data_IF_375656017310
#
_entry.id   IF_375656017310
#
_cell.length_a   1.000
_cell.length_b   1.000
_cell.length_c   1.000
_cell.angle_alpha   90.00
_cell.angle_beta   90.00
_cell.angle_gamma   90.00
#
_symmetry.space_group_name_H-M   'P 1'
#
loop_
_entity.id
_entity.type
_entity.pdbx_description
1 polymer ?
#
# COMPACT_ATOMS: atom_id res chain seq x y z
N UNK A 1 6.44 -69.64 -52.56
CA UNK A 1 5.40 -70.79 -52.39
C UNK A 1 4.29 -70.31 -51.03
N UNK A 2 3.10 -70.35 -51.80
CA UNK A 2 2.26 -70.25 -50.68
C UNK A 2 1.27 -71.75 -50.08
N UNK A 3 1.56 -71.92 -48.60
CA UNK A 3 1.00 -73.20 -47.88
C UNK A 3 2.13 -73.79 -47.76
N UNK A 4 2.95 -74.10 -48.33
CA UNK A 4 4.36 -75.32 -47.33
C UNK A 4 4.30 -74.97 -45.52
N UNK A 5 3.67 -76.24 -45.27
CA UNK A 5 3.75 -76.30 -43.72
C UNK A 5 5.01 -75.70 -43.17
N UNK A 6 5.23 -74.97 -42.11
CA UNK A 6 6.66 -75.16 -41.33
C UNK A 6 7.10 -76.05 -40.63
N UNK A 7 7.91 -76.40 -40.44
CA UNK A 7 8.91 -77.52 -39.57
C UNK A 7 9.56 -76.84 -38.11
N UNK A 8 9.71 -77.59 -37.60
CA UNK A 8 10.28 -77.15 -36.35
C UNK A 8 11.82 -76.88 -36.49
N UNK A 9 12.08 -75.95 -35.71
CA UNK A 9 13.37 -75.43 -36.20
C UNK A 9 13.70 -74.18 -37.48
N UNK A 10 12.18 -73.94 -38.34
CA UNK A 10 12.70 -73.25 -39.51
C UNK A 10 12.41 -71.79 -39.28
N UNK A 11 13.55 -70.94 -39.16
CA UNK A 11 13.35 -69.26 -39.59
C UNK A 11 12.57 -68.71 -40.08
N UNK A 12 11.55 -67.96 -39.71
CA UNK A 12 10.82 -67.19 -40.36
C UNK A 12 10.72 -65.81 -40.27
N UNK A 13 11.25 -65.28 -41.40
CA UNK A 13 11.26 -63.84 -41.27
C UNK A 13 10.10 -62.94 -41.84
N UNK A 14 9.44 -62.71 -40.63
CA UNK A 14 8.38 -61.70 -40.78
C UNK A 14 8.91 -60.22 -41.36
N UNK A 15 8.81 -59.36 -42.20
CA UNK A 15 8.77 -58.44 -42.61
C UNK A 15 7.38 -57.61 -42.23
N UNK A 16 7.64 -56.58 -41.47
CA UNK A 16 6.15 -55.60 -41.53
C UNK A 16 6.75 -54.09 -41.92
N UNK A 17 5.77 -54.01 -43.46
CA UNK A 17 5.94 -52.71 -44.33
C UNK A 17 6.18 -51.83 -43.07
N UNK A 18 6.79 -50.52 -43.10
CA UNK A 18 6.33 -49.55 -42.45
C UNK A 18 5.24 -48.63 -42.83
N UNK A 19 5.38 -48.81 -44.53
CA UNK A 19 4.17 -48.21 -45.54
C UNK A 19 5.50 -47.04 -45.81
N UNK A 20 4.86 -46.63 -47.11
CA UNK A 20 6.11 -45.59 -47.94
C UNK A 20 6.28 -44.42 -47.59
N UNK A 21 7.42 -43.68 -48.13
CA UNK A 21 7.66 -42.66 -47.62
C UNK A 21 6.85 -41.79 -47.94
N UNK A 22 5.77 -41.93 -48.62
CA UNK A 22 5.04 -40.83 -49.22
C UNK A 22 3.85 -40.67 -48.11
N UNK A 23 3.87 -41.58 -46.95
CA UNK A 23 2.88 -41.45 -45.95
C UNK A 23 2.89 -40.72 -45.06
N UNK A 24 4.47 -39.87 -44.64
CA UNK A 24 5.17 -39.21 -43.80
C UNK A 24 5.32 -37.96 -44.45
N UNK A 25 4.42 -37.17 -43.14
CA UNK A 25 4.69 -35.35 -43.29
C UNK A 25 5.50 -34.74 -42.16
N UNK A 26 5.83 -33.53 -42.41
CA UNK A 26 6.16 -32.78 -41.70
C UNK A 26 5.33 -32.26 -40.69
N UNK A 27 5.65 -32.27 -39.45
CA UNK A 27 4.68 -31.46 -38.22
C UNK A 27 5.00 -29.89 -38.63
N UNK A 28 4.03 -29.02 -38.57
CA UNK A 28 3.94 -27.61 -38.97
C UNK A 28 4.33 -27.21 -37.53
N UNK A 29 5.60 -26.00 -37.05
CA UNK A 29 5.08 -25.27 -35.88
C UNK A 29 4.12 -24.16 -35.87
N UNK A 30 3.47 -24.31 -34.63
CA UNK A 30 2.04 -24.46 -34.42
C UNK A 30 2.20 -23.11 -32.98
N UNK A 31 3.15 -22.98 -32.77
CA UNK A 31 3.75 -22.48 -31.09
C UNK A 31 3.13 -20.83 -31.42
N UNK A 32 2.56 -20.26 -30.58
CA UNK A 32 2.59 -18.85 -31.30
C UNK A 32 1.36 -18.53 -32.35
N UNK A 33 0.54 -19.55 -32.60
CA UNK A 33 -0.19 -19.21 -33.95
C UNK A 33 -1.57 -19.14 -32.96
N UNK A 34 -2.16 -18.32 -33.48
CA UNK A 34 -4.32 -18.42 -32.93
C UNK A 34 -4.25 -20.43 -33.54
N UNK A 35 -5.48 -20.74 -32.47
CA UNK A 35 -5.90 -21.79 -32.45
C UNK A 35 -6.56 -22.16 -33.56
N UNK A 36 -7.26 -21.47 -34.53
CA UNK A 36 -8.13 -21.27 -35.44
C UNK A 36 -7.11 -21.82 -36.75
N UNK A 37 -5.99 -20.61 -36.85
CA UNK A 37 -4.53 -20.95 -37.76
C UNK A 37 -4.45 -22.38 -37.75
N UNK A 38 -3.86 -22.76 -36.32
CA UNK A 38 -2.76 -23.93 -36.12
C UNK A 38 -3.85 -25.26 -36.28
N UNK A 39 -5.21 -25.38 -36.12
CA UNK A 39 -6.29 -26.38 -36.32
C UNK A 39 -6.25 -26.35 -37.62
N UNK A 40 -6.30 -25.40 -39.12
CA UNK A 40 -6.13 -25.07 -40.03
C UNK A 40 -4.86 -25.55 -40.79
N UNK A 41 -3.85 -25.52 -40.17
CA UNK A 41 -2.52 -25.83 -40.69
C UNK A 41 -2.09 -27.69 -40.62
N UNK A 42 -2.62 -27.75 -39.37
CA UNK A 42 -2.48 -29.05 -38.89
C UNK A 42 -2.99 -30.16 -39.76
N UNK A 43 -4.52 -29.85 -40.25
CA UNK A 43 -5.62 -30.34 -41.47
C UNK A 43 -4.84 -30.39 -43.23
N UNK A 44 -4.19 -29.01 -43.29
CA UNK A 44 -4.15 -28.92 -44.55
C UNK A 44 -2.86 -29.46 -44.65
N UNK A 45 -1.69 -30.14 -44.02
CA UNK A 45 -0.71 -30.98 -43.59
C UNK A 45 -1.36 -32.78 -44.05
N UNK A 46 -2.56 -33.03 -43.47
CA UNK A 46 -3.07 -34.27 -43.48
C UNK A 46 -2.80 -34.87 -42.38
N UNK A 47 -2.83 -34.03 -41.21
CA UNK A 47 -2.99 -34.56 -39.73
C UNK A 47 -4.47 -34.61 -39.05
N UNK A 48 -4.35 -34.81 -38.04
CA UNK A 48 -5.06 -34.89 -37.15
C UNK A 48 -5.16 -34.08 -35.94
N UNK A 49 -6.55 -33.20 -35.74
CA UNK A 49 -6.26 -32.08 -34.75
C UNK A 49 -6.54 -33.36 -33.59
N UNK A 50 -6.26 -32.99 -32.50
CA UNK A 50 -6.07 -33.80 -30.95
C UNK A 50 -7.28 -32.92 -29.51
N UNK A 51 -6.81 -33.41 -28.73
CA UNK A 51 -7.36 -32.08 -27.86
C UNK A 51 -6.70 -30.86 -27.94
N UNK A 52 -7.08 -30.09 -27.64
CA UNK A 52 -7.56 -28.59 -26.97
C UNK A 52 -7.35 -28.39 -25.75
N UNK A 53 -6.19 -28.27 -24.75
CA UNK A 53 -6.25 -27.95 -23.35
C UNK A 53 -6.12 -26.68 -23.13
N UNK A 54 -7.17 -25.66 -22.34
CA UNK A 54 -6.56 -24.35 -22.18
C UNK A 54 -5.78 -24.42 -20.71
N UNK A 55 -4.78 -23.49 -21.23
CA UNK A 55 -3.81 -23.26 -19.85
C UNK A 55 -3.39 -21.87 -19.74
N UNK A 56 -3.18 -21.32 -18.51
CA UNK A 56 -2.79 -19.46 -18.01
C UNK A 56 -1.72 -19.72 -18.69
N UNK A 57 -1.22 -18.39 -19.44
CA UNK A 57 0.13 -17.47 -19.83
C UNK A 57 -0.13 -16.54 -20.43
N UNK A 58 1.35 -16.22 -20.18
CA UNK A 58 1.50 -14.55 -20.58
C UNK A 58 0.96 -14.64 -21.90
N UNK A 59 0.98 -15.30 -22.97
CA UNK A 59 0.30 -15.19 -24.52
C UNK A 59 -1.39 -14.56 -24.23
N UNK A 60 -1.56 -13.52 -25.54
CA UNK A 60 -3.15 -13.96 -25.61
C UNK A 60 -4.16 -15.01 -25.85
N UNK A 61 -5.26 -14.94 -25.29
CA UNK A 61 -6.09 -15.70 -25.08
C UNK A 61 -6.67 -16.39 -26.46
N UNK A 62 -6.42 -17.71 -26.96
CA UNK A 62 -6.52 -18.60 -28.02
C UNK A 62 -5.09 -18.79 -28.93
N UNK A 63 -4.07 -18.06 -27.97
CA UNK A 63 -2.67 -18.69 -28.62
C UNK A 63 -2.38 -20.02 -28.63
N UNK A 64 -1.72 -20.89 -29.04
CA UNK A 64 -1.01 -21.98 -29.22
C UNK A 64 0.15 -21.90 -28.11
N UNK A 65 -0.06 -22.69 -27.04
CA UNK A 65 1.53 -22.57 -26.17
C UNK A 65 2.12 -23.65 -25.99
N UNK A 66 1.81 -24.66 -26.65
CA UNK A 66 2.20 -25.90 -26.65
C UNK A 66 1.93 -26.87 -27.71
N UNK A 67 2.35 -27.87 -28.22
CA UNK A 67 2.11 -29.11 -29.58
C UNK A 67 2.98 -30.11 -28.80
N UNK A 68 1.96 -31.32 -29.04
CA UNK A 68 2.83 -32.76 -28.52
C UNK A 68 3.77 -33.48 -29.16
N UNK A 69 4.01 -32.92 -30.33
CA UNK A 69 5.11 -33.65 -31.32
C UNK A 69 5.75 -32.01 -31.72
N UNK A 70 7.37 -32.47 -31.69
CA UNK A 70 8.15 -31.12 -32.18
C UNK A 70 7.37 -30.58 -33.69
N UNK A 71 7.93 -29.45 -33.98
CA UNK A 71 8.17 -28.87 -35.33
C UNK A 71 9.21 -30.04 -36.21
N UNK A 72 9.05 -29.98 -37.39
CA UNK A 72 10.04 -30.54 -38.44
C UNK A 72 10.13 -31.94 -37.65
N UNK A 73 9.34 -32.59 -37.34
CA UNK A 73 9.44 -34.24 -37.27
C UNK A 73 8.54 -35.12 -38.04
N UNK A 74 8.89 -36.32 -38.37
CA UNK A 74 8.42 -36.46 -39.72
C UNK A 74 7.65 -37.69 -38.73
N UNK A 75 5.83 -37.37 -39.18
CA UNK A 75 5.06 -38.70 -38.80
C UNK A 75 4.20 -39.31 -39.46
N UNK A 76 3.00 -40.00 -39.65
CA UNK A 76 2.66 -40.61 -40.49
C UNK A 76 1.38 -39.51 -40.75
N UNK A 77 0.55 -39.38 -41.83
CA UNK A 77 -0.65 -38.66 -41.90
C UNK A 77 -1.18 -38.99 -40.91
N UNK A 78 -2.00 -37.89 -41.03
CA UNK A 78 -3.45 -38.35 -39.91
C UNK A 78 -3.04 -38.39 -38.10
N UNK A 79 -1.87 -38.85 -37.90
CA UNK A 79 -1.33 -38.41 -36.79
C UNK A 79 -1.71 -37.50 -36.18
N UNK A 80 -2.22 -37.43 -34.68
CA UNK A 80 -2.72 -36.83 -33.97
C UNK A 80 -1.67 -35.77 -32.88
N UNK A 81 -2.04 -34.88 -33.02
CA UNK A 81 -1.61 -33.26 -32.67
C UNK A 81 -2.21 -32.90 -31.39
N UNK A 82 -2.08 -32.88 -30.33
CA UNK A 82 -2.77 -32.01 -29.12
C UNK A 82 -1.93 -31.10 -28.90
N UNK A 83 -3.05 -29.53 -28.40
CA UNK A 83 -2.65 -28.61 -28.15
C UNK A 83 -2.91 -28.31 -27.32
N UNK A 84 -1.65 -27.15 -26.04
CA UNK A 84 -2.12 -26.16 -25.21
C UNK A 84 -2.55 -24.56 -26.28
N UNK A 85 -3.51 -24.23 -24.85
CA UNK A 85 -4.05 -22.92 -26.11
C UNK A 85 -4.43 -22.19 -24.52
N UNK A 86 -3.35 -20.88 -24.72
CA UNK A 86 -3.62 -19.40 -23.77
C UNK A 86 -4.99 -19.56 -23.17
N UNK A 87 -5.10 -19.31 -22.24
CA UNK A 87 -6.65 -18.36 -22.06
C UNK A 87 -6.46 -16.83 -21.35
N UNK A 88 -4.88 -16.31 -21.72
CA UNK A 88 -4.53 -15.10 -21.49
C UNK A 88 -3.72 -15.31 -20.07
N UNK A 89 -3.23 -13.72 -19.75
CA UNK A 89 -2.26 -13.57 -18.40
C UNK A 89 -3.97 -13.80 -17.22
N UNK A 90 -3.14 -14.28 -16.30
CA UNK A 90 -4.12 -14.42 -15.21
C UNK A 90 -4.85 -12.68 -14.75
N UNK A 91 -6.05 -12.76 -14.43
CA UNK A 91 -6.92 -12.05 -13.93
C UNK A 91 -6.31 -11.47 -12.73
N UNK A 92 -5.89 -10.55 -12.21
CA UNK A 92 -5.61 -10.21 -10.71
C UNK A 92 -6.95 -10.26 -10.48
N UNK A 93 -6.83 -11.02 -9.35
CA UNK A 93 -7.64 -10.94 -8.09
C UNK A 93 -7.88 -9.66 -7.29
N UNK A 94 -9.19 -9.20 -6.78
CA UNK A 94 -9.53 -7.98 -6.06
C UNK A 94 -8.63 -8.38 -4.26
N UNK A 95 -7.84 -7.35 -3.98
CA UNK A 95 -7.59 -7.75 -3.28
C UNK A 95 -8.28 -7.77 -1.71
N UNK A 96 -7.68 -8.39 -0.86
CA UNK A 96 -8.57 -8.74 0.61
C UNK A 96 -7.97 -7.45 1.82
N UNK A 97 -8.97 -6.84 2.55
CA UNK A 97 -8.55 -6.09 3.36
C UNK A 97 -8.28 -6.57 4.32
N UNK A 98 -7.53 -6.68 5.60
CA UNK A 98 -7.90 -7.86 6.34
C UNK A 98 -7.66 -6.87 7.84
N UNK A 99 -6.76 -5.79 8.28
CA UNK A 99 -7.07 -4.98 9.22
C UNK A 99 -6.53 -3.34 8.45
N UNK A 100 -7.26 -2.77 9.58
CA UNK A 100 -7.08 -1.20 9.06
C UNK A 100 -7.25 -0.14 10.31
N UNK A 101 -6.42 0.82 10.40
CA UNK A 101 -6.57 1.80 11.15
C UNK A 101 -8.38 2.48 11.35
N UNK A 102 -9.08 2.51 12.40
CA UNK A 102 -9.79 2.97 13.11
C UNK A 102 -9.83 4.61 13.30
N UNK A 103 -11.37 4.80 13.00
CA UNK A 103 -11.63 6.52 13.87
C UNK A 103 -10.62 7.02 14.85
N UNK A 104 -10.19 7.88 15.14
CA UNK A 104 -9.15 8.48 16.09
C UNK A 104 -9.31 9.77 16.40
N UNK A 105 -9.12 10.43 17.27
CA UNK A 105 -8.71 11.46 17.95
C UNK A 105 -7.07 12.02 18.80
N UNK A 106 -6.67 12.71 17.96
CA UNK A 106 -5.09 12.84 17.97
C UNK A 106 -5.05 14.79 18.93
N UNK A 107 -3.90 14.79 19.47
CA UNK A 107 -3.58 16.46 20.08
C UNK A 107 -2.78 17.16 18.88
N UNK A 108 -2.85 17.88 18.93
CA UNK A 108 -2.29 18.64 17.50
C UNK A 108 -0.52 18.57 18.20
N UNK A 109 0.25 17.93 17.13
CA UNK A 109 1.62 17.78 17.00
C UNK A 109 2.01 16.57 17.27
N UNK A 110 0.94 15.84 17.78
CA UNK A 110 1.26 14.43 18.09
C UNK A 110 1.66 13.48 16.65
N UNK A 111 2.21 12.90 16.87
CA UNK A 111 2.45 11.96 15.45
C UNK A 111 1.03 10.85 15.76
N UNK A 112 0.98 10.61 14.64
CA UNK A 112 -0.47 9.61 13.59
C UNK A 112 0.41 9.19 12.33
N UNK A 113 0.49 7.42 13.02
CA UNK A 113 0.37 6.44 11.32
C UNK A 113 -0.71 5.63 11.24
N UNK A 114 -1.48 6.10 9.92
CA UNK A 114 -2.40 4.96 9.53
C UNK A 114 -2.15 4.01 8.99
N UNK A 115 -2.77 2.93 9.05
CA UNK A 115 -2.30 1.29 8.91
C UNK A 115 -3.09 0.75 8.07
N UNK A 116 -2.90 0.05 7.16
CA UNK A 116 -4.10 -1.13 6.57
C UNK A 116 -3.06 -2.31 6.23
N UNK A 117 -3.42 -3.51 6.40
CA UNK A 117 -3.11 -4.55 5.73
C UNK A 117 -3.84 -5.54 4.59
N UNK A 118 -3.61 -5.93 3.65
CA UNK A 118 -4.24 -6.67 2.56
C UNK A 118 -3.45 -7.78 2.16
N UNK A 119 -4.44 -8.57 1.59
CA UNK A 119 -3.67 -10.20 1.20
C UNK A 119 -4.13 -10.06 -0.21
N UNK A 120 -3.56 -10.58 -0.74
CA UNK A 120 -3.79 -11.39 -2.73
C UNK A 120 -3.90 -12.80 -2.66
N UNK A 121 -4.38 -13.72 -3.05
CA UNK A 121 -4.47 -15.31 -3.27
C UNK A 121 -3.78 -15.59 -4.34
N UNK A 122 -3.69 -14.74 -5.49
CA UNK A 122 -3.05 -14.91 -7.00
C UNK A 122 -1.60 -14.49 -7.09
N UNK A 123 -0.93 -14.89 -5.87
CA UNK A 123 0.54 -14.40 -5.74
C UNK A 123 0.97 -13.13 -6.15
N UNK A 124 0.21 -12.26 -6.85
CA UNK A 124 0.16 -10.95 -7.07
C UNK A 124 0.66 -9.85 -6.43
N UNK A 125 1.43 -8.81 -6.60
CA UNK A 125 2.30 -7.66 -6.44
C UNK A 125 1.07 -7.04 -5.43
N UNK A 126 1.34 -6.46 -4.64
CA UNK A 126 0.10 -5.37 -3.31
C UNK A 126 1.22 -3.81 -3.35
N UNK A 127 0.13 -2.87 -3.84
CA UNK A 127 0.84 -1.72 -3.88
C UNK A 127 -0.22 -1.11 -3.19
N UNK A 128 -0.19 0.19 -2.28
CA UNK A 128 -1.10 1.19 -1.86
C UNK A 128 -0.79 2.82 -1.85
N UNK A 129 -1.69 3.05 -2.05
CA UNK A 129 -1.77 4.48 -2.50
C UNK A 129 -2.63 5.35 -0.93
N UNK A 130 -2.50 6.01 -0.21
CA UNK A 130 -3.49 6.81 1.09
C UNK A 130 -3.55 8.30 0.56
N UNK A 131 -4.88 8.21 0.45
CA UNK A 131 -5.19 9.89 0.04
C UNK A 131 -6.11 10.39 1.17
N UNK A 132 -6.33 11.85 1.28
CA UNK A 132 -6.69 12.75 2.17
C UNK A 132 -7.72 13.11 1.46
N UNK A 133 -9.21 13.33 1.49
CA UNK A 133 -10.44 13.86 0.91
C UNK A 133 -10.74 14.85 2.29
N UNK A 134 -11.56 15.91 1.84
CA UNK A 134 -12.40 16.90 1.85
C UNK A 134 -13.90 16.49 2.66
N UNK A 135 -14.38 15.61 1.17
CA UNK A 135 -15.56 15.45 1.54
C UNK A 135 -16.32 14.28 2.01
N UNK A 136 -15.10 13.45 2.16
CA UNK A 136 -15.52 11.88 2.78
C UNK A 136 -16.19 11.02 2.24
N UNK A 137 -15.33 11.80 0.33
CA UNK A 137 -15.34 10.35 -0.98
C UNK A 137 -14.25 10.27 -1.42
N UNK A 138 -14.40 8.92 -1.90
CA UNK A 138 -13.05 8.79 -2.45
C UNK A 138 -12.88 9.44 -4.28
N UNK A 139 -13.63 10.30 -4.46
CA UNK A 139 -13.58 10.88 -5.65
C UNK A 139 -12.94 12.25 -6.10
N UNK A 140 -12.48 12.46 -4.59
CA UNK A 140 -11.70 13.95 -4.52
C UNK A 140 -10.37 13.65 -3.85
N UNK A 141 -9.82 12.82 -3.35
CA UNK A 141 -8.49 12.36 -2.79
C UNK A 141 -7.53 12.77 -3.60
N UNK A 142 -6.63 13.61 -2.45
CA UNK A 142 -5.59 14.33 -2.74
C UNK A 142 -4.57 12.85 -1.78
N UNK A 143 -3.29 12.26 -2.99
CA UNK A 143 -2.60 11.16 -2.49
C UNK A 143 -1.21 11.77 -1.44
N UNK A 144 -1.07 11.16 -0.25
CA UNK A 144 -0.44 11.82 0.78
C UNK A 144 0.56 10.65 1.34
N UNK A 145 0.10 9.14 0.94
CA UNK A 145 1.50 8.20 0.77
C UNK A 145 1.64 6.99 0.01
N UNK A 146 2.27 6.04 -0.37
CA UNK A 146 2.61 5.07 -1.33
C UNK A 146 2.88 3.86 -0.36
N UNK A 147 2.64 3.67 0.47
CA UNK A 147 3.11 2.33 1.40
C UNK A 147 1.70 1.86 2.15
N UNK A 148 1.92 0.71 2.89
CA UNK A 148 0.96 0.05 3.69
C UNK A 148 0.75 1.15 5.15
N UNK A 149 1.68 1.69 5.78
CA UNK A 149 1.61 2.67 7.06
C UNK A 149 2.19 4.01 6.61
N UNK A 150 1.14 4.97 6.45
CA UNK A 150 1.10 6.36 6.21
C UNK A 150 0.95 7.35 7.82
N UNK A 151 2.22 8.21 7.90
CA UNK A 151 2.27 9.42 8.89
C UNK A 151 1.57 10.37 7.97
N UNK A 152 0.48 10.70 9.15
CA UNK A 152 -0.13 12.38 8.43
C UNK A 152 -0.04 13.44 9.63
N UNK A 153 -0.09 14.13 8.98
CA UNK A 153 -0.06 15.43 9.69
C UNK A 153 -1.22 15.71 10.67
N UNK A 154 -0.50 16.48 12.07
CA UNK A 154 -1.49 16.56 12.75
C UNK A 154 -1.12 18.43 13.62
N UNK A 155 -0.61 19.19 12.26
CA UNK A 155 -0.40 20.32 12.71
C UNK A 155 -1.32 21.29 12.83
N UNK A 156 -2.50 20.85 12.49
CA UNK A 156 -3.25 21.79 12.44
C UNK A 156 -4.72 21.58 13.15
N UNK A 157 -5.33 22.20 14.09
CA UNK A 157 -6.82 21.39 14.26
C UNK A 157 -8.24 21.19 13.26
N UNK A 158 -8.41 20.13 13.51
CA UNK A 158 -9.74 19.94 12.63
C UNK A 158 -10.05 18.32 12.42
N UNK A 159 -11.57 18.26 11.40
CA UNK A 159 -11.30 17.22 10.57
C UNK A 159 -10.75 16.40 9.25
N UNK A 160 -10.25 15.18 9.34
CA UNK A 160 -9.63 15.09 8.16
C UNK A 160 -10.02 13.48 7.53
N UNK A 161 -10.42 13.77 6.27
CA UNK A 161 -10.73 12.05 6.14
C UNK A 161 -9.84 10.85 5.29
N UNK A 162 -9.02 10.12 5.27
CA UNK A 162 -8.39 9.42 4.80
C UNK A 162 -8.68 7.75 4.32
N UNK A 163 -8.60 7.41 3.23
CA UNK A 163 -8.42 6.07 2.75
C UNK A 163 -7.50 5.38 1.98
N UNK A 164 -7.75 4.46 2.16
CA UNK A 164 -6.56 3.70 0.71
C UNK A 164 -6.84 2.85 -0.21
N UNK A 165 -6.57 3.23 -1.02
CA UNK A 165 -6.76 2.11 -2.81
C UNK A 165 -5.57 1.05 -2.18
N UNK A 166 -5.56 -0.02 -2.25
CA UNK A 166 -4.43 -1.13 -2.31
C UNK A 166 -4.98 -1.78 -3.80
N UNK A 167 -3.80 -2.02 -4.76
CA UNK A 167 -3.65 -2.75 -5.64
C UNK A 167 -3.02 -3.58 -6.04
N UNK A 168 -3.78 -4.54 -6.61
CA UNK A 168 -2.95 -6.19 -6.82
C UNK A 168 -2.59 -6.27 -8.29
N UNK A 169 -1.49 -6.51 -8.49
CA UNK A 169 -0.81 -6.67 -9.78
C UNK A 169 -0.60 -7.99 -10.28
N UNK A 170 -0.89 -8.67 -11.06
CA UNK A 170 -0.41 -9.96 -11.74
C UNK A 170 0.05 -9.50 -12.93
N UNK A 171 1.48 -9.47 -13.82
CA UNK A 171 1.72 -9.45 -15.36
C UNK A 171 1.14 -8.02 -15.73
N UNK A 172 1.09 -8.03 -16.30
CA UNK A 172 0.31 -6.13 -16.86
C UNK A 172 -1.43 -6.33 -16.41
N UNK A 173 -1.72 -7.37 -15.71
CA UNK A 173 -3.52 -7.02 -15.13
C UNK A 173 -3.52 -6.56 -13.85
N UNK A 174 -4.28 -5.64 -13.60
CA UNK A 174 -4.80 -5.06 -12.17
C UNK A 174 -6.12 -4.93 -11.77
N UNK A 175 -6.22 -5.08 -10.30
CA UNK A 175 -7.27 -5.06 -9.19
C UNK A 175 -7.01 -4.56 -8.09
N UNK A 176 -8.30 -3.57 -7.68
CA UNK A 176 -7.98 -3.11 -6.92
C UNK A 176 -9.18 -2.95 -5.55
N UNK A 177 -8.83 -2.80 -4.20
CA UNK A 177 -9.91 -2.82 -3.10
C UNK A 177 -9.83 -0.95 -2.62
N UNK A 178 -10.54 -0.23 -1.95
CA UNK A 178 -10.14 0.83 -0.70
C UNK A 178 -10.84 0.51 0.40
N UNK A 179 -10.14 0.94 1.51
CA UNK A 179 -10.42 0.91 2.89
C UNK A 179 -11.49 1.61 2.86
N UNK A 180 -12.32 1.17 4.57
CA UNK A 180 -12.92 2.10 4.62
C UNK A 180 -12.61 3.68 4.68
N UNK A 181 -13.50 4.47 5.11
CA UNK A 181 -12.75 5.54 5.46
C UNK A 181 -12.54 5.69 6.75
N UNK A 182 -11.33 6.49 7.21
CA UNK A 182 -11.09 6.86 8.50
C UNK A 182 -11.35 8.09 8.75
N UNK A 183 -11.84 8.77 9.74
CA UNK A 183 -11.80 10.20 10.35
C UNK A 183 -11.30 10.51 11.60
N UNK A 184 -9.97 11.29 10.91
CA UNK A 184 -9.01 12.06 12.09
C UNK A 184 -9.70 13.25 12.30
N UNK A 185 -9.41 13.23 13.72
CA UNK A 185 -9.96 14.50 14.30
C UNK A 185 -8.30 14.77 15.53
N UNK A 186 -8.39 16.25 14.84
CA UNK A 186 -7.20 16.86 15.65
C UNK A 186 -7.37 18.17 16.10
N UNK A 187 -7.27 18.37 18.02
CA UNK A 187 -7.87 18.61 18.69
C UNK A 187 -6.40 19.62 18.90
N UNK A 188 -6.93 20.98 19.64
CA UNK A 188 -6.09 21.59 20.40
C UNK A 188 -5.73 20.98 21.43
N UNK A 189 -4.29 20.98 21.81
CA UNK A 189 -3.96 20.85 23.49
C UNK A 189 -4.53 21.67 24.47
N UNK A 190 -5.04 20.65 25.24
CA UNK A 190 -5.92 21.13 26.63
C UNK A 190 -4.67 22.61 27.06
N UNK A 191 -5.58 24.13 27.29
CA UNK A 191 -5.12 24.89 27.57
C UNK A 191 -4.89 24.75 29.13
N UNK A 192 -3.98 24.50 30.46
CA UNK A 192 -3.83 24.66 31.26
C UNK A 192 -2.93 26.32 32.29
N UNK A 193 -4.13 26.18 33.67
CA UNK A 193 -3.68 27.41 34.11
C UNK A 193 -2.35 27.21 35.14
N UNK A 194 -1.65 28.20 35.31
CA UNK A 194 -0.29 27.48 36.25
C UNK A 194 -0.08 29.29 37.06
N UNK A 195 -0.32 28.60 38.08
CA UNK A 195 0.91 30.02 39.38
C UNK A 195 2.18 30.19 39.25
N UNK A 196 2.71 31.24 38.88
CA UNK A 196 3.61 31.28 39.07
C UNK A 196 4.31 31.97 39.84
N UNK A 197 5.02 31.43 40.88
CA UNK A 197 5.83 32.16 42.05
C UNK A 197 6.69 32.76 41.98
N UNK A 198 7.07 34.17 41.96
CA UNK A 198 7.92 34.99 41.36
C UNK A 198 8.81 35.54 42.72
N UNK A 199 10.07 35.58 42.86
CA UNK A 199 10.51 36.16 44.45
C UNK A 199 10.67 37.96 43.69
N UNK A 200 10.70 38.84 44.27
CA UNK A 200 10.68 40.37 43.72
C UNK A 200 11.71 40.54 44.21
N UNK A 201 12.77 41.36 43.44
CA UNK A 201 13.19 42.03 43.78
C UNK A 201 13.93 42.48 45.82
N UNK A 202 14.59 42.54 46.21
CA UNK A 202 14.70 43.38 47.72
C UNK A 202 15.03 44.92 47.72
N UNK A 203 13.79 46.00 47.55
CA UNK A 203 13.66 47.02 47.99
C UNK A 203 12.71 47.78 48.04
N UNK A 204 12.00 49.02 48.63
CA UNK A 204 11.00 49.45 48.63
C UNK A 204 10.52 50.71 47.34
N UNK A 205 10.73 49.96 46.11
CA UNK A 205 10.56 50.17 45.17
C UNK A 205 9.19 50.54 44.88
N UNK A 206 8.72 50.67 43.83
CA UNK A 206 7.53 50.77 42.77
C UNK A 206 8.48 50.22 41.57
N UNK A 207 7.85 48.44 41.27
CA UNK A 207 8.36 48.01 39.91
C UNK A 207 7.12 47.93 38.87
N UNK A 208 7.55 47.72 37.75
CA UNK A 208 7.00 46.99 36.13
C UNK A 208 7.13 46.14 36.19
N UNK A 209 6.39 44.96 36.06
CA UNK A 209 5.91 43.61 35.97
C UNK A 209 5.03 43.44 35.25
N UNK A 210 5.49 42.55 33.88
CA UNK A 210 4.77 41.66 33.16
C UNK A 210 5.35 40.47 33.01
N UNK A 211 4.79 39.48 32.09
CA UNK A 211 5.05 38.32 31.84
C UNK A 211 4.98 37.59 30.10
N UNK A 212 5.73 37.21 29.52
CA UNK A 212 6.02 36.98 28.38
C UNK A 212 5.22 34.69 28.50
N UNK A 213 4.51 34.36 27.43
CA UNK A 213 4.68 33.17 27.63
C UNK A 213 5.11 32.84 25.90
N UNK A 214 5.60 31.73 25.92
CA UNK A 214 6.17 31.13 24.19
C UNK A 214 6.54 32.62 23.25
N UNK A 215 6.97 33.72 23.95
CA UNK A 215 7.41 35.12 23.63
C UNK A 215 6.05 35.89 23.25
N UNK A 216 4.70 35.76 23.29
CA UNK A 216 3.92 36.64 23.64
C UNK A 216 3.45 37.15 24.86
N UNK A 217 3.07 38.47 25.35
CA UNK A 217 2.76 39.06 26.55
C UNK A 217 1.57 38.18 26.55
N UNK A 218 1.30 37.74 28.12
CA UNK A 218 0.06 37.39 28.40
C UNK A 218 -0.10 37.60 29.89
N UNK A 219 0.20 38.60 30.58
CA UNK A 219 0.23 39.94 31.83
C UNK A 219 0.99 40.78 31.01
N UNK A 220 -0.40 41.94 30.82
CA UNK A 220 0.02 43.34 30.64
C UNK A 220 0.99 43.95 31.32
N UNK A 221 2.11 44.62 31.33
CA UNK A 221 2.56 45.07 32.34
C UNK A 221 1.51 46.24 33.52
N UNK A 222 2.09 45.91 34.95
CA UNK A 222 1.38 46.43 35.91
C UNK A 222 2.28 46.50 36.94
N UNK A 223 1.77 47.61 37.72
CA UNK A 223 3.30 48.23 38.92
C UNK A 223 2.92 47.65 40.51
N UNK A 224 4.01 46.94 40.67
CA UNK A 224 3.91 46.17 42.13
C UNK A 224 4.71 46.94 43.32
N UNK A 225 4.11 48.16 44.01
CA UNK A 225 4.64 48.48 45.24
C UNK A 225 4.98 47.70 46.01
N UNK A 226 6.46 47.36 46.51
CA UNK A 226 7.43 46.48 47.19
C UNK A 226 7.25 46.94 48.60
N UNK A 227 6.84 48.23 49.16
CA UNK A 227 6.41 48.64 50.34
C UNK A 227 5.81 48.86 51.02
N UNK A 228 4.42 48.15 50.20
CA UNK A 228 3.50 47.27 50.67
C UNK A 228 3.16 45.64 50.64
N UNK A 229 4.18 45.39 50.11
CA UNK A 229 4.43 43.73 50.26
C UNK A 229 5.41 43.08 50.77
N UNK A 230 4.79 42.54 52.09
CA UNK A 230 5.81 41.72 53.12
C UNK A 230 6.01 40.24 52.98
N UNK A 231 5.71 40.13 51.82
CA UNK A 231 6.28 38.73 51.47
C UNK A 231 6.68 38.47 50.25
N UNK A 232 7.09 39.10 49.49
CA UNK A 232 7.94 39.18 48.04
C UNK A 232 7.64 38.08 47.24
N UNK A 233 6.55 37.56 47.35
CA UNK A 233 6.05 36.04 46.58
C UNK A 233 5.04 36.87 45.67
N UNK A 234 5.30 36.98 44.58
CA UNK A 234 3.55 37.72 43.61
C UNK A 234 3.68 36.43 42.96
N UNK A 235 2.28 36.11 42.99
CA UNK A 235 2.12 34.85 42.71
C UNK A 235 1.30 35.51 41.06
N UNK A 236 1.73 34.91 39.92
CA UNK A 236 1.11 35.41 38.62
C UNK A 236 -0.01 33.82 38.01
N UNK A 237 -0.84 34.25 37.40
CA UNK A 237 -1.49 32.78 36.86
C UNK A 237 -1.13 33.41 35.19
N UNK A 238 -0.34 31.87 35.09
CA UNK A 238 0.47 31.95 33.17
C UNK A 238 -0.82 30.79 32.58
N UNK A 239 -1.48 31.04 31.32
CA UNK A 239 -1.64 29.72 30.80
C UNK A 239 -0.75 28.93 29.47
N UNK A 240 -1.08 28.07 29.47
CA UNK A 240 -0.22 26.95 28.73
C UNK A 240 -0.70 26.15 27.84
N UNK A 241 0.09 25.36 27.08
CA UNK A 241 -0.13 24.26 26.65
C UNK A 241 1.56 23.29 26.07
N UNK A 242 1.90 22.24 26.27
CA UNK A 242 3.11 21.71 26.71
C UNK A 242 4.06 22.59 26.83
N UNK A 243 5.32 22.37 26.88
CA UNK A 243 6.36 22.68 27.60
C UNK A 243 6.46 24.77 27.04
N UNK A 244 6.50 25.72 28.01
CA UNK A 244 7.12 26.88 27.59
C UNK A 244 7.93 27.28 28.26
N UNK A 245 8.80 28.20 27.06
CA UNK A 245 9.25 29.19 28.00
C UNK A 245 8.63 30.02 28.60
N UNK A 246 8.86 30.64 29.97
CA UNK A 246 8.16 31.37 30.26
C UNK A 246 9.20 32.73 31.06
N UNK A 247 9.11 33.97 30.80
CA UNK A 247 9.87 35.35 30.79
C UNK A 247 9.38 36.42 31.46
N UNK A 248 9.56 36.58 33.27
CA UNK A 248 9.07 37.51 33.76
C UNK A 248 10.27 38.78 33.53
N UNK A 249 9.25 39.96 33.14
CA UNK A 249 10.13 41.20 33.31
C UNK A 249 9.69 42.30 34.20
N UNK A 250 10.61 42.71 35.30
CA UNK A 250 10.86 44.21 35.88
C UNK A 250 11.86 45.31 35.38
N UNK A 251 10.87 46.28 35.94
CA UNK A 251 11.26 47.23 34.83
C UNK A 251 11.68 48.03 33.70
N UNK A 252 11.49 46.51 32.70
CA UNK A 252 11.67 46.42 31.05
C UNK A 252 12.87 45.45 31.11
N UNK A 253 13.74 44.88 32.15
CA UNK A 253 14.61 44.28 32.62
C UNK A 253 13.95 42.63 31.83
N UNK A 254 14.66 41.61 31.59
CA UNK A 254 14.49 40.44 31.82
C UNK A 254 15.36 39.82 33.34
N UNK A 255 14.14 39.45 34.32
CA UNK A 255 14.19 39.28 35.49
C UNK A 255 14.67 37.90 35.76
N UNK A 256 13.48 36.77 35.48
CA UNK A 256 13.58 35.55 35.50
C UNK A 256 13.27 34.88 34.60
N UNK A 257 13.43 33.69 34.22
CA UNK A 257 12.98 33.03 32.94
C UNK A 257 13.06 30.87 33.22
N UNK A 258 11.97 30.85 33.07
CA UNK A 258 11.47 29.06 33.41
C UNK A 258 11.16 28.33 32.13
N UNK A 259 11.30 27.17 32.20
CA UNK A 259 10.59 26.00 31.12
C UNK A 259 9.34 25.87 32.14
N UNK A 260 8.30 25.91 31.82
CA UNK A 260 6.91 25.11 32.12
C UNK A 260 6.47 24.48 31.69
N UNK A 261 6.36 23.29 31.83
CA UNK A 261 5.33 22.51 31.79
C UNK A 261 3.98 22.19 31.94
N UNK A 262 2.97 23.43 31.01
CA UNK A 262 1.84 23.16 31.16
C UNK A 262 1.01 21.75 30.97
N UNK A 263 1.55 20.92 30.68
CA UNK A 263 0.32 19.37 30.72
C UNK A 263 1.43 18.64 31.78
N UNK A 264 2.01 18.98 32.56
CA UNK A 264 2.57 18.20 33.70
C UNK A 264 1.47 18.11 34.75
N UNK A 265 0.94 16.65 35.12
CA UNK A 265 -0.58 16.63 36.53
C UNK A 265 0.45 17.51 37.87
N UNK A 266 0.07 18.45 38.62
CA UNK A 266 0.32 18.89 40.06
C UNK A 266 1.33 20.08 40.18
N UNK A 267 1.37 20.96 39.93
CA UNK A 267 0.98 22.18 40.41
C UNK A 267 0.71 22.76 41.02
#
# INVERSE_FOLDING_TARGET
AKDEPLTEGQVVNIYVSLGTAADLVRVPPLVGMTVEDAKALIEAKGLSVGSATAVESDLPEGTVTFQSIDPDEEVRRETVINLQISKGPADAETPAIISQSTDTTVTRGETLTLEVEAQSTDDGVLSYAWYQTPSGSTDDGVLVGSRAACSVSTETPGTYYYFCKVVNTVGDETSFAYSEMICVTVTEAAVTDVILHVQMPSGDGIYEVYVMVGGEIQIEPFEVDMSKNIGRDLELPVKGSGIKLVTIFVDGEEYDTQLVDFDAEGY
#
